data_IF_467619031559
#
_entry.id   IF_467619031559
#
_cell.length_a   1.000
_cell.length_b   1.000
_cell.length_c   1.000
_cell.angle_alpha   90.00
_cell.angle_beta   90.00
_cell.angle_gamma   90.00
#
_symmetry.space_group_name_H-M   'P 1'
#
loop_
_entity.id
_entity.type
_entity.pdbx_description
1 polymer ?
#
# COMPACT_ATOMS: atom_id res chain seq x y z
N UNK A 1 -59.21 24.13 6.92
CA UNK A 1 -60.59 24.39 6.02
C UNK A 1 -60.00 23.60 4.53
N UNK A 2 -59.97 22.41 3.70
CA UNK A 2 -60.70 21.61 4.13
C UNK A 2 -60.67 20.41 3.16
N UNK A 3 -60.41 19.21 3.67
CA UNK A 3 -60.72 18.39 2.15
C UNK A 3 -59.02 17.21 1.52
N UNK A 4 -58.77 16.51 1.85
CA UNK A 4 -58.82 14.97 1.07
C UNK A 4 -59.85 14.45 0.40
N UNK A 5 -60.09 13.84 -0.27
CA UNK A 5 -59.49 12.65 -0.92
C UNK A 5 -58.78 12.00 -1.66
N UNK A 6 -57.94 11.18 -2.52
CA UNK A 6 -57.90 9.72 -2.37
C UNK A 6 -58.91 8.83 -2.83
N UNK A 7 -58.12 8.27 -4.52
CA UNK A 7 -59.13 6.78 -4.71
C UNK A 7 -57.87 6.59 -5.77
N UNK A 8 -57.20 5.57 -6.10
CA UNK A 8 -57.28 4.03 -6.05
C UNK A 8 -58.14 3.37 -7.36
N UNK A 9 -57.64 3.23 -8.82
CA UNK A 9 -56.80 1.76 -8.69
C UNK A 9 -57.21 1.58 -10.04
N UNK A 10 -56.06 0.49 -10.47
CA UNK A 10 -56.21 -0.83 -11.10
C UNK A 10 -56.52 -1.03 -12.38
N UNK A 11 -55.36 -2.25 -13.08
CA UNK A 11 -55.84 -2.25 -14.39
C UNK A 11 -56.03 -1.81 -16.05
N UNK A 12 -55.62 -2.61 -16.81
CA UNK A 12 -54.92 -3.48 -17.20
C UNK A 12 -54.48 -4.18 -18.46
N UNK A 13 -53.33 -5.24 -18.31
CA UNK A 13 -52.43 -5.70 -19.17
C UNK A 13 -53.80 -6.24 -20.69
N UNK A 14 -53.08 -5.61 -22.13
CA UNK A 14 -52.92 -6.50 -22.57
C UNK A 14 -52.51 -5.77 -24.25
N UNK A 15 -51.74 -6.98 -24.80
CA UNK A 15 -51.72 -7.53 -25.93
C UNK A 15 -51.38 -6.49 -27.14
N UNK A 16 -50.34 -6.66 -28.33
CA UNK A 16 -50.55 -6.87 -29.74
C UNK A 16 -49.70 -6.06 -30.44
N UNK A 17 -48.29 -6.66 -31.05
CA UNK A 17 -48.30 -6.47 -32.24
C UNK A 17 -47.54 -5.44 -33.29
N UNK A 18 -46.56 -6.16 -33.63
CA UNK A 18 -45.77 -5.61 -34.72
C UNK A 18 -44.79 -4.33 -34.71
N UNK A 19 -44.13 -4.53 -36.55
CA UNK A 19 -42.90 -3.96 -36.14
C UNK A 19 -42.54 -2.69 -36.61
N UNK A 20 -41.26 -1.98 -36.35
CA UNK A 20 -39.76 -0.91 -36.68
C UNK A 20 -40.33 -0.41 -37.82
N UNK A 21 -39.93 0.70 -37.62
CA UNK A 21 -39.09 1.71 -39.09
C UNK A 21 -38.14 2.77 -38.07
N UNK A 22 -36.76 2.64 -38.09
CA UNK A 22 -35.98 3.76 -37.31
C UNK A 22 -36.17 4.74 -38.08
N UNK A 23 -35.90 5.85 -36.86
CA UNK A 23 -35.42 7.46 -37.18
C UNK A 23 -33.96 7.50 -36.29
N UNK A 24 -33.08 8.47 -37.15
CA UNK A 24 -31.89 8.66 -36.11
C UNK A 24 -31.66 9.37 -35.10
N UNK A 25 -31.84 9.03 -34.21
CA UNK A 25 -32.12 10.19 -32.80
C UNK A 25 -30.24 10.18 -33.14
N UNK A 26 -30.01 11.87 -32.94
CA UNK A 26 -28.60 11.97 -32.36
C UNK A 26 -27.62 11.30 -31.15
N UNK A 27 -26.68 10.42 -31.48
CA UNK A 27 -25.94 10.48 -30.64
C UNK A 27 -25.04 11.33 -29.82
N UNK A 28 -25.62 12.17 -29.10
CA UNK A 28 -24.61 12.84 -27.95
C UNK A 28 -23.08 12.53 -27.93
N UNK A 29 -22.00 12.95 -28.12
CA UNK A 29 -21.01 12.78 -27.80
C UNK A 29 -20.63 13.43 -26.07
N UNK A 30 -21.21 12.33 -25.05
CA UNK A 30 -20.42 12.47 -23.85
C UNK A 30 -19.28 12.14 -23.98
N UNK A 31 -18.27 13.04 -23.49
CA UNK A 31 -17.01 12.23 -23.81
C UNK A 31 -16.91 11.41 -22.29
N UNK A 32 -16.83 10.25 -22.25
CA UNK A 32 -16.06 9.11 -21.41
C UNK A 32 -14.75 9.85 -21.51
N UNK A 33 -14.67 10.55 -19.95
CA UNK A 33 -13.49 10.86 -19.33
C UNK A 33 -12.80 9.43 -19.32
N UNK A 34 -12.28 8.74 -19.94
CA UNK A 34 -11.33 7.66 -20.56
C UNK A 34 -10.44 7.94 -18.59
N UNK A 35 -10.38 7.72 -17.80
CA UNK A 35 -9.59 7.93 -16.72
C UNK A 35 -8.60 6.84 -16.90
N UNK A 36 -7.28 7.50 -17.97
CA UNK A 36 -6.23 6.31 -18.59
C UNK A 36 -5.43 5.97 -17.22
N UNK A 37 -6.07 4.48 -16.95
CA UNK A 37 -5.22 4.10 -15.96
C UNK A 37 -3.67 4.20 -15.94
N UNK A 38 -2.83 4.75 -15.27
CA UNK A 38 -1.42 5.08 -15.88
C UNK A 38 -1.16 3.30 -15.21
N UNK A 39 0.17 2.78 -16.29
CA UNK A 39 0.53 1.44 -16.12
C UNK A 39 1.31 1.61 -14.72
N UNK A 40 2.00 0.40 -14.50
CA UNK A 40 3.02 0.15 -12.86
C UNK A 40 4.14 1.06 -13.37
N UNK A 41 4.65 1.33 -14.74
CA UNK A 41 5.86 1.23 -15.11
C UNK A 41 5.98 3.28 -14.74
N UNK A 42 4.94 3.51 -16.08
CA UNK A 42 4.14 4.81 -15.76
C UNK A 42 4.50 5.75 -14.16
N UNK A 43 4.08 4.61 -12.95
CA UNK A 43 3.56 4.91 -11.87
C UNK A 43 5.63 4.67 -10.89
N UNK A 44 6.29 3.77 -11.59
CA UNK A 44 7.28 3.37 -10.82
C UNK A 44 8.29 4.35 -11.36
N UNK A 45 8.10 5.24 -12.53
CA UNK A 45 9.27 6.35 -13.32
C UNK A 45 8.56 7.69 -12.24
N UNK A 46 7.86 7.90 -11.70
CA UNK A 46 7.24 8.68 -11.43
C UNK A 46 7.56 8.71 -9.73
N UNK A 47 8.06 7.73 -9.09
CA UNK A 47 8.72 7.40 -8.03
C UNK A 47 10.40 8.34 -7.95
N UNK A 48 10.77 8.17 -9.17
CA UNK A 48 12.02 9.15 -9.42
C UNK A 48 11.60 10.90 -8.82
N UNK A 49 10.58 10.82 -9.83
CA UNK A 49 10.20 12.64 -9.26
C UNK A 49 9.73 13.15 -7.80
N UNK A 50 10.12 14.04 -7.49
CA UNK A 50 10.01 14.23 -5.80
C UNK A 50 8.35 14.43 -5.97
N UNK A 51 8.13 15.62 -6.77
CA UNK A 51 6.58 16.25 -6.91
C UNK A 51 5.73 15.09 -7.15
N UNK A 52 5.97 13.91 -7.96
CA UNK A 52 4.74 13.07 -8.43
C UNK A 52 5.13 11.90 -7.12
N UNK A 53 5.66 11.67 -6.76
CA UNK A 53 6.46 10.42 -5.75
C UNK A 53 5.33 10.13 -4.95
N UNK A 54 4.66 11.22 -4.44
CA UNK A 54 3.63 11.47 -3.09
C UNK A 54 2.30 10.09 -3.79
N UNK A 55 1.82 10.64 -5.07
CA UNK A 55 0.88 10.23 -5.27
C UNK A 55 1.32 8.56 -6.14
N UNK A 56 2.49 8.49 -6.63
CA UNK A 56 2.70 7.23 -7.36
C UNK A 56 2.74 6.19 -6.03
N UNK A 57 3.43 6.32 -4.76
CA UNK A 57 3.72 5.74 -3.62
C UNK A 57 2.15 5.16 -3.50
N UNK A 58 1.01 6.35 -3.10
CA UNK A 58 -0.40 5.81 -3.27
C UNK A 58 -1.24 5.02 -3.99
N UNK A 59 -0.95 4.94 -4.82
CA UNK A 59 -1.25 4.68 -6.10
C UNK A 59 -0.57 3.13 -6.67
N UNK A 60 0.84 2.80 -6.75
CA UNK A 60 1.46 1.65 -6.44
C UNK A 60 0.85 0.90 -4.69
N UNK A 61 0.88 1.62 -4.08
CA UNK A 61 0.45 0.76 -2.70
C UNK A 61 -0.74 -0.08 -2.79
N UNK A 62 -2.06 0.97 -3.34
CA UNK A 62 -3.07 -0.37 -2.96
C UNK A 62 -3.31 -0.55 -4.64
N UNK A 63 -2.63 -0.99 -5.61
CA UNK A 63 -2.79 -1.98 -6.66
C UNK A 63 -1.81 -3.12 -6.66
N UNK A 64 -0.43 -3.20 -5.77
CA UNK A 64 0.54 -4.07 -5.20
C UNK A 64 -0.18 -5.29 -5.59
N UNK A 65 -1.25 -5.75 -5.53
CA UNK A 65 -1.67 -7.16 -5.98
C UNK A 65 -1.96 -7.23 -7.22
N UNK A 66 -2.28 -5.89 -7.90
CA UNK A 66 -3.37 -6.06 -8.84
C UNK A 66 -1.30 -6.70 -10.57
N UNK A 67 -0.47 -6.52 -9.84
CA UNK A 67 0.55 -6.59 -10.59
C UNK A 67 1.52 -7.62 -10.18
N UNK A 68 1.53 -8.60 -11.02
CA UNK A 68 2.93 -10.02 -10.77
C UNK A 68 3.93 -9.68 -10.28
N UNK A 69 4.35 -8.87 -11.13
CA UNK A 69 5.95 -8.40 -11.75
C UNK A 69 6.38 -7.08 -10.88
N UNK A 70 5.37 -6.52 -10.19
CA UNK A 70 5.95 -5.10 -9.51
C UNK A 70 7.28 -5.54 -8.52
N UNK A 71 7.39 -6.37 -8.26
CA UNK A 71 8.99 -6.25 -7.13
C UNK A 71 9.67 -6.13 -8.43
N UNK A 72 10.18 -7.15 -8.67
CA UNK A 72 11.04 -6.90 -10.11
C UNK A 72 11.23 -6.01 -10.96
N UNK A 73 10.16 -4.94 -11.11
CA UNK A 73 9.73 -4.04 -11.82
C UNK A 73 10.59 -2.59 -10.90
N UNK A 74 9.81 -3.15 -9.51
CA UNK A 74 10.40 -1.92 -8.36
C UNK A 74 12.13 -1.84 -8.26
N UNK A 75 12.70 -3.28 -8.01
CA UNK A 75 13.87 -3.34 -8.11
C UNK A 75 14.97 -2.87 -9.54
N UNK A 76 14.54 -3.32 -10.51
CA UNK A 76 15.69 -3.19 -11.51
C UNK A 76 15.23 -1.68 -11.97
N UNK A 77 14.21 -1.15 -11.89
CA UNK A 77 13.80 0.68 -11.83
C UNK A 77 15.07 0.98 -11.64
N UNK A 78 16.13 2.18 -12.36
CA UNK A 78 16.80 3.20 -11.95
C UNK A 78 16.52 3.94 -11.08
N UNK A 79 17.10 4.10 -9.61
CA UNK A 79 16.98 4.75 -8.65
C UNK A 79 15.65 4.79 -8.01
N UNK A 80 14.61 3.68 -8.33
CA UNK A 80 13.30 3.27 -7.51
C UNK A 80 13.62 3.22 -5.88
N UNK A 81 14.49 1.76 -5.80
CA UNK A 81 15.07 1.61 -4.38
C UNK A 81 15.44 2.63 -3.28
N UNK A 82 16.54 3.78 -4.39
CA UNK A 82 16.70 4.67 -3.59
C UNK A 82 16.17 5.68 -2.91
N UNK A 83 15.11 5.79 -4.13
CA UNK A 83 13.89 6.88 -3.52
C UNK A 83 12.64 6.71 -2.55
N UNK A 84 12.82 5.17 -2.54
CA UNK A 84 12.06 4.74 -1.23
C UNK A 84 12.58 4.64 -0.20
N UNK A 85 13.56 3.96 -0.60
CA UNK A 85 15.00 4.62 0.94
C UNK A 85 14.60 5.99 1.48
N UNK A 86 14.94 7.09 0.57
CA UNK A 86 14.95 8.69 0.51
C UNK A 86 13.17 8.79 1.80
N UNK A 87 12.50 7.80 1.11
CA UNK A 87 11.33 8.35 2.00
C UNK A 87 11.47 7.69 3.46
N UNK A 88 12.09 6.80 3.91
CA UNK A 88 12.46 6.33 5.23
C UNK A 88 13.33 7.28 6.05
N UNK A 89 14.95 7.65 5.08
CA UNK A 89 15.21 8.30 6.09
C UNK A 89 14.66 9.65 6.47
N UNK A 90 13.96 10.16 5.29
CA UNK A 90 13.25 11.53 5.26
C UNK A 90 12.60 11.38 7.22
N UNK A 91 11.88 10.50 7.75
CA UNK A 91 11.09 10.76 8.61
C UNK A 91 12.06 10.82 9.63
N UNK A 92 13.57 10.15 9.90
CA UNK A 92 14.49 10.00 10.84
C UNK A 92 14.48 11.23 11.55
N UNK A 93 14.25 12.17 11.15
CA UNK A 93 14.36 13.80 12.51
C UNK A 93 13.22 13.92 12.96
N UNK A 94 12.04 13.00 12.69
CA UNK A 94 11.14 13.27 13.75
C UNK A 94 10.15 12.23 14.65
N UNK A 95 11.51 11.00 14.72
CA UNK A 95 11.63 9.70 15.69
C UNK A 95 11.56 10.31 17.03
N UNK A 96 12.35 10.90 17.37
CA UNK A 96 13.40 11.63 18.31
C UNK A 96 13.85 12.89 18.59
N UNK A 97 12.93 14.32 18.91
CA UNK A 97 11.23 13.94 19.09
C UNK A 97 10.33 13.64 18.50
N UNK A 98 9.42 12.86 19.39
CA UNK A 98 8.14 12.04 18.75
C UNK A 98 7.56 13.00 18.07
N UNK A 99 7.39 13.21 16.74
CA UNK A 99 6.58 14.60 16.61
C UNK A 99 6.21 14.23 14.95
N UNK A 100 5.93 12.77 14.80
CA UNK A 100 5.42 12.33 13.61
C UNK A 100 3.80 12.69 13.13
N UNK A 101 3.79 13.12 12.06
CA UNK A 101 2.12 13.51 12.00
C UNK A 101 1.43 12.29 11.00
N UNK A 102 0.06 11.88 11.21
CA UNK A 102 -0.29 11.15 10.12
C UNK A 102 -0.06 11.16 8.71
N UNK A 103 0.09 12.04 8.09
CA UNK A 103 0.18 12.14 7.13
C UNK A 103 1.82 11.34 6.56
N UNK A 104 2.87 12.29 7.02
CA UNK A 104 4.13 12.11 7.42
C UNK A 104 4.46 9.98 7.44
N UNK A 105 3.54 9.52 8.62
CA UNK A 105 3.34 8.55 8.64
C UNK A 105 2.52 7.22 7.77
N UNK A 106 1.36 8.02 7.14
CA UNK A 106 0.59 7.06 5.86
C UNK A 106 2.00 7.40 4.64
N UNK A 107 2.62 8.44 4.36
CA UNK A 107 3.43 8.74 3.08
C UNK A 107 4.52 7.21 3.04
N UNK A 108 5.30 7.78 4.22
CA UNK A 108 6.18 6.22 4.56
C UNK A 108 5.56 4.83 4.56
N UNK A 109 4.75 4.60 5.42
CA UNK A 109 3.97 3.29 5.47
C UNK A 109 3.50 2.83 3.83
N UNK A 110 3.25 3.57 2.56
CA UNK A 110 2.96 3.12 1.51
C UNK A 110 4.12 2.96 0.80
N UNK A 111 5.88 3.92 1.23
CA UNK A 111 6.60 3.16 1.15
C UNK A 111 7.40 1.54 0.98
N UNK A 112 6.88 1.56 2.76
CA UNK A 112 7.33 0.33 3.31
C UNK A 112 6.19 -1.13 2.42
N UNK A 113 5.31 -0.59 2.22
CA UNK A 113 4.24 -1.60 1.75
C UNK A 113 4.70 -1.98 0.41
N UNK A 114 5.46 -1.20 -0.47
CA UNK A 114 6.08 -1.67 -1.79
C UNK A 114 7.59 -2.32 -1.31
N UNK A 115 8.58 -1.77 -0.60
CA UNK A 115 9.26 -2.54 0.01
C UNK A 115 9.01 -3.64 0.48
N UNK A 116 7.42 -4.67 1.17
CA UNK A 116 7.11 -5.61 1.44
C UNK A 116 6.75 -6.25 -0.03
N UNK A 117 6.24 -5.88 -1.06
CA UNK A 117 5.95 -6.63 -2.28
C UNK A 117 7.62 -6.98 -2.85
N UNK A 118 8.81 -6.04 -2.56
CA UNK A 118 10.21 -7.03 -2.87
C UNK A 118 10.74 -7.67 -1.95
N UNK A 119 10.77 -7.30 -0.56
CA UNK A 119 11.20 -8.81 0.65
C UNK A 119 10.08 -9.99 0.35
N UNK A 120 8.51 -9.79 -0.29
CA UNK A 120 8.05 -11.13 -0.58
C UNK A 120 8.46 -12.08 -1.95
N UNK A 121 8.68 -11.02 -2.92
CA UNK A 121 9.04 -11.85 -4.10
C UNK A 121 10.07 -12.64 -4.56
N UNK A 122 9.87 -14.07 -4.62
CA UNK A 122 11.60 -14.99 -4.33
C UNK A 122 12.87 -14.33 -5.41
N UNK A 123 12.41 -13.68 -6.77
CA UNK A 123 13.24 -13.09 -7.06
C UNK A 123 13.95 -11.73 -6.62
N UNK A 124 13.71 -11.43 -5.67
CA UNK A 124 14.30 -9.67 -5.35
C UNK A 124 14.43 -9.58 -3.76
N UNK A 125 14.00 -10.58 -3.27
CA UNK A 125 14.20 -10.89 -1.93
C UNK A 125 15.86 -11.25 -1.27
N UNK A 126 16.79 -12.21 -2.31
CA UNK A 126 18.04 -12.23 -1.11
C UNK A 126 18.54 -10.73 -1.68
N UNK A 127 18.41 -10.22 -3.04
CA UNK A 127 18.88 -8.76 -3.12
C UNK A 127 18.30 -7.85 -2.52
N UNK A 128 17.40 -7.89 -1.41
CA UNK A 128 16.89 -7.16 -0.67
C UNK A 128 17.65 -7.26 0.66
N UNK A 129 17.56 -8.26 0.93
CA UNK A 129 18.48 -9.20 2.18
C UNK A 129 20.03 -8.85 2.33
N UNK A 130 20.78 -8.65 0.84
CA UNK A 130 22.38 -8.34 0.69
C UNK A 130 22.62 -6.95 0.75
N UNK A 131 21.34 -6.09 0.17
CA UNK A 131 21.57 -4.85 0.09
C UNK A 131 21.36 -4.11 1.36
N UNK A 132 21.46 -5.27 2.56
CA UNK A 132 20.87 -4.56 4.04
C UNK A 132 20.18 -3.56 4.22
N UNK A 133 18.87 -3.46 3.31
CA UNK A 133 17.50 -2.60 3.79
C UNK A 133 16.76 -3.03 4.67
N UNK A 134 16.75 -3.89 5.05
CA UNK A 134 15.98 -4.09 6.44
C UNK A 134 16.29 -3.56 7.66
N UNK A 135 18.14 -2.81 7.77
CA UNK A 135 18.50 -2.58 8.51
C UNK A 135 17.91 -1.04 8.64
N UNK A 136 17.61 -0.27 7.81
CA UNK A 136 16.60 0.93 7.80
C UNK A 136 15.48 1.02 8.73
N UNK A 137 14.95 -0.05 9.02
CA UNK A 137 13.74 -0.10 9.49
C UNK A 137 13.51 -0.33 11.13
N UNK A 138 14.90 -0.66 11.13
CA UNK A 138 15.14 -0.62 12.91
C UNK A 138 15.06 0.54 13.76
N UNK A 139 15.46 1.89 13.36
CA UNK A 139 15.07 3.05 13.90
C UNK A 139 13.11 2.83 14.07
N UNK A 140 12.44 2.35 13.01
CA UNK A 140 10.95 2.84 13.07
C UNK A 140 10.63 1.56 14.71
N UNK A 141 11.19 0.15 14.26
CA UNK A 141 10.67 -0.63 15.46
C UNK A 141 11.16 0.27 17.01
N UNK A 142 12.13 0.57 17.33
CA UNK A 142 12.87 1.26 18.47
C UNK A 142 11.97 2.32 18.96
N UNK A 143 11.08 2.80 18.44
CA UNK A 143 10.14 3.88 18.90
C UNK A 143 9.39 3.45 19.86
N UNK A 144 9.08 4.30 21.04
CA UNK A 144 8.35 4.10 22.41
C UNK A 144 7.15 4.56 22.30
N UNK A 145 6.75 5.79 21.55
CA UNK A 145 5.45 6.47 21.16
C UNK A 145 4.25 5.52 21.28
N UNK A 146 3.08 5.78 21.69
CA UNK A 146 2.00 5.18 21.89
C UNK A 146 1.02 6.07 21.02
N UNK A 147 1.57 6.76 20.04
CA UNK A 147 0.35 7.57 19.17
C UNK A 147 -0.04 6.80 17.66
N UNK A 148 -1.00 7.30 17.29
CA UNK A 148 -1.39 6.18 16.33
C UNK A 148 -0.77 5.86 15.08
N UNK A 149 0.14 7.40 14.68
CA UNK A 149 1.49 7.15 13.40
C UNK A 149 2.25 6.61 13.82
N UNK A 150 2.94 6.15 14.81
CA UNK A 150 4.05 5.66 15.76
C UNK A 150 3.41 3.79 15.93
N UNK A 151 2.12 3.65 16.07
CA UNK A 151 2.01 2.25 15.71
C UNK A 151 1.59 1.70 14.63
N UNK A 152 0.96 2.94 13.92
CA UNK A 152 0.75 2.06 12.29
C UNK A 152 2.55 2.01 11.89
N UNK A 153 3.40 2.83 11.71
CA UNK A 153 4.47 2.52 11.38
C UNK A 153 5.72 1.69 11.90
N UNK A 154 5.22 1.42 12.86
CA UNK A 154 6.04 0.08 13.76
C UNK A 154 5.39 -1.55 13.39
N UNK A 155 4.13 -1.05 13.10
CA UNK A 155 3.13 -2.35 12.61
C UNK A 155 3.75 -2.37 11.09
N UNK A 156 3.89 -1.71 9.80
CA UNK A 156 3.98 -1.83 8.96
C UNK A 156 5.37 -2.09 8.69
N UNK A 157 6.13 -1.70 9.34
CA UNK A 157 7.70 -2.13 9.59
C UNK A 157 8.10 -3.73 9.76
N UNK A 158 7.47 -4.23 10.88
CA UNK A 158 7.22 -5.16 11.19
C UNK A 158 6.24 -5.91 9.91
N UNK A 159 5.35 -5.79 9.05
CA UNK A 159 4.73 -6.80 7.97
C UNK A 159 6.09 -6.79 6.78
N UNK A 160 7.08 -5.83 7.02
CA UNK A 160 8.12 -5.54 5.46
C UNK A 160 9.04 -7.58 6.45
N UNK A 161 9.15 -6.97 7.66
CA UNK A 161 10.50 -8.21 8.07
C UNK A 161 9.32 -9.27 8.19
N UNK A 162 7.92 -9.54 8.30
CA UNK A 162 6.93 -11.08 8.47
C UNK A 162 7.80 -11.48 7.06
N UNK A 163 7.36 -11.01 6.08
CA UNK A 163 7.35 -11.23 4.65
C UNK A 163 8.81 -11.73 4.76
N UNK A 164 9.74 -11.05 5.10
CA UNK A 164 11.07 -11.74 4.95
C UNK A 164 11.32 -13.35 5.57
N UNK A 165 10.55 -13.58 6.72
CA UNK A 165 11.02 -14.65 7.52
C UNK A 165 9.47 -15.90 6.84
N UNK A 166 8.85 -15.98 6.45
CA UNK A 166 7.70 -16.48 5.88
C UNK A 166 7.97 -17.29 4.95
N UNK A 167 9.09 -17.27 4.29
CA UNK A 167 10.12 -18.31 3.06
C UNK A 167 10.77 -19.51 3.82
N UNK A 168 10.84 -19.29 5.13
CA UNK A 168 11.56 -20.78 6.12
C UNK A 168 13.27 -20.24 5.74
N UNK A 169 13.59 -19.44 4.92
CA UNK A 169 15.20 -19.62 4.48
C UNK A 169 16.27 -18.92 5.41
N UNK A 170 16.87 -20.32 5.12
CA UNK A 170 18.13 -20.13 6.59
C UNK A 170 18.72 -19.23 6.12
N UNK A 171 18.98 -18.63 4.80
CA UNK A 171 19.61 -17.34 4.75
C UNK A 171 19.21 -16.29 5.58
N UNK A 172 18.16 -15.87 5.36
CA UNK A 172 17.39 -15.15 5.82
C UNK A 172 16.86 -15.34 7.60
N UNK A 173 17.02 -16.25 7.85
CA UNK A 173 17.19 -16.72 9.24
C UNK A 173 18.44 -16.33 9.96
N UNK A 174 19.58 -16.51 9.60
CA UNK A 174 21.03 -16.36 9.69
C UNK A 174 21.07 -15.13 9.80
N UNK A 175 20.79 -13.62 8.32
CA UNK A 175 20.94 -12.75 8.58
C UNK A 175 20.31 -11.67 9.43
N UNK A 176 19.04 -12.60 10.23
CA UNK A 176 18.25 -11.59 10.75
C UNK A 176 18.91 -12.54 12.54
N UNK A 177 19.24 -13.52 12.40
CA UNK A 177 20.24 -13.47 13.80
C UNK A 177 21.49 -13.01 13.75
N UNK A 178 22.24 -12.82 12.95
CA UNK A 178 23.17 -11.58 12.93
C UNK A 178 22.92 -10.42 13.38
N UNK A 179 21.91 -9.97 12.91
CA UNK A 179 21.45 -8.35 13.01
C UNK A 179 21.12 -8.32 14.33
N UNK A 180 20.89 -7.54 15.21
CA UNK A 180 20.40 -7.48 16.39
C UNK A 180 18.98 -7.46 16.58
N UNK A 181 17.92 -7.92 15.40
CA UNK A 181 16.53 -8.41 15.58
C UNK A 181 15.81 -8.77 16.24
N UNK A 182 16.43 -9.61 17.28
CA UNK A 182 15.28 -10.68 17.86
C UNK A 182 15.16 -9.21 19.20
N UNK A 183 16.48 -9.15 20.22
CA UNK A 183 15.98 -7.92 20.78
C UNK A 183 15.02 -6.93 20.25
N UNK A 184 15.20 -6.26 19.19
CA UNK A 184 14.29 -5.02 18.77
C UNK A 184 12.81 -6.19 18.53
N UNK A 185 12.34 -7.27 17.62
CA UNK A 185 10.99 -7.65 17.82
C UNK A 185 11.04 -7.87 19.15
N UNK A 186 11.57 -8.22 20.51
CA UNK A 186 11.14 -8.67 21.47
C UNK A 186 10.27 -7.36 22.59
N UNK A 187 11.61 -6.41 22.06
CA UNK A 187 10.98 -4.61 22.69
C UNK A 187 9.51 -4.68 22.22
N UNK A 188 9.85 -4.70 20.70
CA UNK A 188 8.74 -4.50 19.86
C UNK A 188 7.16 -4.85 20.59
N UNK A 189 7.33 -6.25 20.38
CA UNK A 189 6.12 -7.03 21.35
C UNK A 189 5.93 -6.64 22.64
N UNK A 190 6.57 -6.44 23.14
CA UNK A 190 6.74 -6.24 25.31
C UNK A 190 5.49 -4.72 24.81
N UNK A 191 6.07 -3.86 23.91
CA UNK A 191 5.49 -2.12 23.90
C UNK A 191 4.14 -2.22 23.07
N UNK A 192 3.99 -3.25 22.35
CA UNK A 192 2.60 -3.03 21.02
C UNK A 192 1.95 -3.20 21.60
N UNK A 193 0.92 -3.03 21.21
CA UNK A 193 -1.28 -3.06 20.94
C UNK A 193 -1.15 -4.72 20.67
N UNK A 194 -2.31 -5.28 21.07
CA UNK A 194 -2.83 -6.53 20.58
C UNK A 194 -2.30 -7.11 19.35
N UNK A 195 -2.79 -6.23 18.18
CA UNK A 195 -2.23 -6.42 17.12
C UNK A 195 -0.85 -6.47 16.36
N UNK A 196 -0.15 -5.68 17.38
CA UNK A 196 1.71 -5.99 16.68
C UNK A 196 1.85 -7.36 17.75
N UNK A 197 1.49 -7.71 18.33
CA UNK A 197 1.64 -9.64 19.15
C UNK A 197 1.17 -10.36 17.73
N UNK A 198 0.04 -10.44 17.42
CA UNK A 198 -0.39 -11.37 16.61
C UNK A 198 0.03 -11.37 15.62
N UNK A 199 0.78 -10.44 14.97
CA UNK A 199 1.84 -10.77 13.17
C UNK A 199 2.14 -12.63 13.22
N UNK A 200 2.41 -12.71 13.85
CA UNK A 200 3.10 -14.42 14.02
C UNK A 200 1.79 -15.47 12.91
N UNK A 201 0.73 -15.02 12.91
CA UNK A 201 -0.12 -16.19 12.10
C UNK A 201 -0.70 -15.60 11.23
N UNK A 202 0.32 -14.87 9.95
CA UNK A 202 -0.77 -14.70 8.46
C UNK A 202 0.43 -15.35 7.41
#
# INVERSE_FOLDING_TARGET
MANLPQNLSINAVSFGGGPASPSPSAVGLHPIKERKMQSAEQLVLDLSNPDLRENALLELSKKRELFQDLAPLLWNSFGTIAALLQEIVSIYPVLSPPSLTPAQSNRVCNALALLQCVASHPDTRMFFLNAHIPLYLYPFLNTTSKSRPFEYLRLTSLGVIGALVKVDDSDVINFLLSTEIIPLCLRTMEMGSELSKTVRHS
#
